data_IF_282693178355
#
_entry.id   IF_282693178355
#
_cell.length_a   1.000
_cell.length_b   1.000
_cell.length_c   1.000
_cell.angle_alpha   90.00
_cell.angle_beta   90.00
_cell.angle_gamma   90.00
#
_symmetry.space_group_name_H-M   'P 1'
#
loop_
_entity.id
_entity.type
_entity.pdbx_description
1 polymer ?
#
# COMPACT_ATOMS: atom_id res chain seq x y z
N UNK A 1 -18.45 30.47 -1.16
CA UNK A 1 -18.27 28.95 -1.86
C UNK A 1 -16.64 28.65 -0.90
N UNK A 2 -17.13 27.97 -0.02
CA UNK A 2 -15.74 27.92 0.56
C UNK A 2 -14.60 26.71 -0.14
N UNK A 3 -14.08 26.39 -1.14
CA UNK A 3 -13.40 25.39 -1.92
C UNK A 3 -12.26 24.81 -0.80
N UNK A 4 -12.34 24.38 -0.24
CA UNK A 4 -11.52 23.48 0.73
C UNK A 4 -10.82 22.47 0.14
N UNK A 5 -11.17 21.86 -0.93
CA UNK A 5 -10.44 21.03 -1.41
C UNK A 5 -9.92 21.55 -2.69
N UNK A 6 -8.31 20.75 -2.80
CA UNK A 6 -7.80 21.09 -3.71
C UNK A 6 -7.60 20.56 -5.56
N UNK A 7 -7.23 21.54 -6.24
CA UNK A 7 -7.67 21.20 -7.65
C UNK A 7 -6.12 20.76 -8.30
N UNK A 8 -6.42 19.42 -9.08
CA UNK A 8 -5.63 18.78 -9.49
C UNK A 8 -4.97 17.68 -8.27
N UNK A 9 -3.97 17.22 -8.61
CA UNK A 9 -3.16 16.11 -7.30
C UNK A 9 -1.75 17.25 -6.57
N UNK A 10 -2.41 17.18 -5.62
CA UNK A 10 -0.98 18.35 -4.90
C UNK A 10 0.43 17.77 -5.08
N UNK A 11 1.46 18.74 -5.98
CA UNK A 11 2.79 18.04 -6.27
C UNK A 11 3.53 17.85 -5.34
N UNK A 12 3.30 17.89 -3.80
CA UNK A 12 4.06 17.36 -2.27
C UNK A 12 3.46 16.03 -2.03
N UNK A 13 2.14 15.56 -2.87
CA UNK A 13 1.54 14.38 -2.48
C UNK A 13 2.75 13.05 -2.48
N UNK A 14 3.21 12.49 -1.29
CA UNK A 14 3.89 10.99 -1.32
C UNK A 14 3.13 10.12 -1.27
N UNK A 15 1.62 9.86 -1.12
CA UNK A 15 0.68 9.43 -1.74
C UNK A 15 -0.59 9.37 -2.05
N UNK A 16 -1.30 8.80 -3.20
CA UNK A 16 -2.33 9.01 -3.63
C UNK A 16 -3.23 7.73 -3.47
N UNK A 17 -4.67 8.12 -3.43
CA UNK A 17 -5.77 6.83 -3.62
C UNK A 17 -6.83 7.19 -4.59
N UNK A 18 -6.86 6.66 -5.23
CA UNK A 18 -7.75 7.03 -6.81
C UNK A 18 -8.96 5.94 -6.70
N UNK A 19 -10.57 6.21 -6.51
CA UNK A 19 -11.42 5.35 -6.75
C UNK A 19 -11.61 4.57 -8.32
N UNK A 20 -10.75 3.33 -8.24
CA UNK A 20 -10.71 2.73 -9.35
C UNK A 20 -11.74 1.92 -10.43
N UNK A 21 -13.11 1.74 -9.25
CA UNK A 21 -14.39 1.35 -9.93
C UNK A 21 -15.70 2.11 -9.49
N UNK A 22 -16.65 2.00 -10.03
CA UNK A 22 -17.85 2.55 -10.34
C UNK A 22 -18.06 2.80 -8.74
N UNK A 23 -17.80 1.81 -8.23
CA UNK A 23 -18.77 2.16 -6.43
C UNK A 23 -17.88 3.00 -6.01
N UNK A 24 -16.57 2.86 -5.77
CA UNK A 24 -15.50 3.98 -4.95
C UNK A 24 -15.70 5.31 -5.79
N UNK A 25 -16.03 5.27 -7.35
CA UNK A 25 -15.84 6.83 -7.83
C UNK A 25 -17.13 7.51 -7.52
N UNK A 26 -18.57 6.75 -7.10
CA UNK A 26 -19.81 7.28 -7.12
C UNK A 26 -19.58 7.54 -5.41
N UNK A 27 -19.00 6.68 -4.50
CA UNK A 27 -18.67 6.95 -3.07
C UNK A 27 -17.80 7.74 -2.50
N UNK A 28 -16.79 8.81 -4.07
CA UNK A 28 -16.02 9.32 -3.16
C UNK A 28 -16.90 10.61 -3.75
N UNK A 29 -17.75 10.72 -4.57
CA UNK A 29 -18.28 11.75 -5.66
C UNK A 29 -19.02 12.56 -4.64
N UNK A 30 -19.79 10.82 -3.56
CA UNK A 30 -21.04 11.39 -2.29
C UNK A 30 -20.34 12.06 -1.10
N UNK A 31 -18.96 11.88 -1.44
CA UNK A 31 -18.35 12.47 -0.10
C UNK A 31 -17.66 13.88 -0.44
N UNK A 32 -17.21 13.94 -1.39
CA UNK A 32 -17.04 15.10 -2.13
C UNK A 32 -17.81 16.57 -2.11
N UNK A 33 -19.63 16.70 -2.33
CA UNK A 33 -20.76 16.87 -2.09
C UNK A 33 -21.45 17.38 -0.64
N UNK A 34 -21.00 16.12 -0.11
CA UNK A 34 -21.39 16.39 1.59
C UNK A 34 -20.11 17.49 2.33
N UNK A 35 -18.72 17.47 1.55
CA UNK A 35 -17.45 18.35 1.93
C UNK A 35 -18.16 19.50 1.47
N UNK A 36 -18.78 20.08 0.52
CA UNK A 36 -18.81 21.02 -0.25
C UNK A 36 -20.26 21.91 0.58
N UNK A 37 -20.93 20.82 0.58
CA UNK A 37 -22.75 21.36 1.61
C UNK A 37 -22.08 22.17 2.71
N UNK A 38 -22.68 23.46 2.21
CA UNK A 38 -22.85 23.88 3.75
C UNK A 38 -23.47 23.48 4.76
N UNK A 39 -22.63 23.03 6.47
CA UNK A 39 -23.24 22.71 7.35
C UNK A 39 -23.42 23.67 8.39
N UNK A 40 -24.71 24.14 8.88
CA UNK A 40 -24.98 24.88 9.73
C UNK A 40 -24.46 24.98 11.19
N UNK A 41 -24.23 23.57 11.26
CA UNK A 41 -23.28 23.24 12.51
C UNK A 41 -21.55 23.31 12.89
N UNK A 42 -21.26 23.99 13.88
CA UNK A 42 -19.53 24.19 14.06
C UNK A 42 -18.63 22.68 13.78
N UNK A 43 -19.40 21.66 14.78
CA UNK A 43 -18.96 20.09 14.54
C UNK A 43 -18.46 19.48 13.29
N UNK A 44 -19.98 19.96 12.57
CA UNK A 44 -19.70 19.30 10.88
C UNK A 44 -19.13 19.84 9.92
N UNK A 45 -19.17 21.94 10.37
CA UNK A 45 -17.83 22.30 9.40
C UNK A 45 -16.79 21.80 9.57
N UNK A 46 -16.34 21.78 11.20
CA UNK A 46 -14.96 21.32 11.66
C UNK A 46 -14.48 19.46 10.84
N UNK A 47 -15.57 19.06 10.57
CA UNK A 47 -14.78 17.68 10.18
C UNK A 47 -15.24 17.50 8.51
N UNK A 48 -15.62 18.51 8.01
CA UNK A 48 -15.58 18.90 6.43
C UNK A 48 -14.58 19.12 6.16
N UNK A 49 -13.77 20.29 7.10
CA UNK A 49 -12.36 20.74 6.95
C UNK A 49 -11.05 19.96 6.97
N UNK A 50 -11.64 19.04 7.71
CA UNK A 50 -10.74 17.86 8.49
C UNK A 50 -10.72 16.89 7.07
N UNK A 51 -11.47 16.68 6.86
CA UNK A 51 -11.91 15.54 5.24
C UNK A 51 -11.08 16.65 4.34
N UNK A 52 -11.68 17.72 3.83
CA UNK A 52 -11.31 18.42 2.72
C UNK A 52 -9.73 18.83 2.73
N UNK A 53 -8.53 18.36 3.50
CA UNK A 53 -7.45 18.23 3.67
C UNK A 53 -6.75 17.16 2.97
N UNK A 54 -7.57 15.90 3.03
CA UNK A 54 -6.89 14.54 2.25
C UNK A 54 -7.56 14.36 1.06
N UNK A 55 -8.39 15.80 0.46
CA UNK A 55 -9.27 15.48 -1.03
C UNK A 55 -8.30 16.45 -2.19
N UNK A 56 -8.12 15.76 -2.87
CA UNK A 56 -8.39 16.44 -4.24
C UNK A 56 -9.33 16.03 -5.68
N UNK A 57 -9.94 17.07 -6.19
CA UNK A 57 -10.53 16.98 -7.77
C UNK A 57 -9.77 17.28 -8.80
N UNK A 58 -10.16 16.66 -9.93
CA UNK A 58 -9.30 16.41 -11.21
C UNK A 58 -9.95 17.95 -11.64
N UNK A 59 -10.65 18.02 -11.45
CA UNK A 59 -11.50 19.09 -11.91
C UNK A 59 -12.56 20.11 -11.39
N UNK A 60 -12.64 21.34 -11.36
CA UNK A 60 -14.00 22.32 -10.66
C UNK A 60 -15.72 21.95 -11.48
N UNK A 61 -15.45 20.74 -12.20
CA UNK A 61 -16.41 20.36 -13.01
C UNK A 61 -16.56 19.24 -12.69
N UNK A 62 -17.87 18.57 -12.46
CA UNK A 62 -18.06 17.38 -12.40
C UNK A 62 -18.21 16.69 -14.24
N UNK A 63 -18.13 15.38 -14.04
CA UNK A 63 -17.84 14.39 -15.51
C UNK A 63 -18.92 13.40 -15.49
N UNK A 64 -19.27 13.26 -16.73
CA UNK A 64 -20.59 11.89 -16.90
C UNK A 64 -19.86 10.85 -17.12
N UNK A 65 -20.57 10.15 -16.48
CA UNK A 65 -20.00 8.66 -16.12
C UNK A 65 -20.98 7.77 -16.20
N UNK A 66 -21.13 6.58 -17.41
CA UNK A 66 -21.48 5.77 -17.54
C UNK A 66 -21.75 4.25 -16.66
N UNK A 67 -20.40 4.27 -15.97
CA UNK A 67 -20.02 3.18 -15.66
C UNK A 67 -21.04 3.36 -14.40
N UNK A 68 -21.09 4.33 -13.65
CA UNK A 68 -22.34 4.77 -12.59
C UNK A 68 -23.10 4.62 -13.15
N UNK A 69 -24.07 5.46 -13.46
CA UNK A 69 -25.06 5.48 -14.31
C UNK A 69 -25.54 3.33 -14.32
N UNK A 70 -24.64 2.84 -15.36
CA UNK A 70 -24.82 0.91 -15.11
C UNK A 70 -24.85 0.51 -13.69
N UNK A 71 -24.15 0.83 -12.66
CA UNK A 71 -23.89 0.50 -11.76
C UNK A 71 -25.40 0.74 -10.92
N UNK A 72 -25.99 2.30 -10.99
CA UNK A 72 -27.08 2.65 -10.27
C UNK A 72 -28.42 2.04 -10.81
N UNK A 73 -27.95 1.94 -11.88
CA UNK A 73 -29.68 0.90 -12.30
C UNK A 73 -29.35 -0.57 -11.93
N UNK A 74 -27.90 -1.35 -12.35
CA UNK A 74 -28.33 -2.88 -11.19
C UNK A 74 -28.58 -2.58 -9.95
N UNK A 75 -28.17 -1.92 -8.97
CA UNK A 75 -28.76 -1.80 -7.87
C UNK A 75 -30.31 -1.24 -7.96
N UNK A 76 -30.94 -0.72 -8.73
CA UNK A 76 -32.16 -0.27 -8.93
C UNK A 76 -33.03 -1.47 -9.31
N UNK A 77 -32.45 -2.39 -9.81
CA UNK A 77 -33.20 -3.59 -10.22
C UNK A 77 -33.32 -4.78 -9.17
N UNK A 78 -32.30 -5.05 -8.34
CA UNK A 78 -32.25 -6.08 -7.10
C UNK A 78 -32.92 -5.33 -6.10
N UNK A 79 -33.32 -3.61 -6.06
CA UNK A 79 -34.01 -3.65 -4.23
C UNK A 79 -36.17 -3.96 -5.22
N UNK A 80 -36.11 -4.64 -6.00
CA UNK A 80 -37.07 -4.53 -6.21
C UNK A 80 -37.57 -6.12 -6.75
N UNK A 81 -38.37 -6.47 -5.24
CA UNK A 81 -39.20 -7.79 -5.01
C UNK A 81 -40.26 -8.16 -5.92
N UNK A 82 -39.79 -8.67 -7.20
CA UNK A 82 -40.58 -9.65 -8.12
C UNK A 82 -41.70 -8.49 -9.30
N UNK A 83 -41.11 -7.89 -10.21
CA UNK A 83 -41.74 -7.26 -11.67
C UNK A 83 -40.85 -8.58 -12.84
N UNK A 84 -40.84 -9.74 -12.77
CA UNK A 84 -40.30 -9.97 -14.39
C UNK A 84 -41.72 -9.00 -15.43
N UNK A 85 -40.91 -7.79 -15.49
CA UNK A 85 -41.60 -7.14 -16.99
C UNK A 85 -40.20 -7.02 -17.66
N UNK A 86 -39.83 -7.20 -19.27
CA UNK A 86 -39.12 -7.38 -19.98
C UNK A 86 -39.06 -5.71 -20.75
N UNK A 87 -38.11 -5.16 -19.19
CA UNK A 87 -38.72 -3.50 -20.06
C UNK A 87 -38.10 -3.06 -21.33
N UNK A 88 -38.16 -2.59 -22.37
CA UNK A 88 -37.69 -2.50 -23.67
C UNK A 88 -36.25 -1.33 -24.11
N UNK A 89 -35.87 -2.03 -24.62
CA UNK A 89 -34.37 -1.82 -25.17
C UNK A 89 -34.44 -0.56 -25.95
N UNK A 90 -34.48 0.60 -24.79
CA UNK A 90 -34.98 2.05 -25.36
C UNK A 90 -35.09 3.38 -24.68
N UNK A 91 -34.45 2.80 -23.42
CA UNK A 91 -34.32 4.15 -22.21
C UNK A 91 -32.82 4.82 -22.13
N UNK A 92 -32.15 5.40 -22.74
CA UNK A 92 -30.97 6.36 -22.91
C UNK A 92 -31.65 6.71 -21.36
N UNK A 93 -31.10 6.16 -20.39
CA UNK A 93 -30.73 7.17 -19.31
C UNK A 93 -29.27 7.90 -19.26
N UNK A 94 -29.59 9.19 -19.62
CA UNK A 94 -28.48 10.51 -19.34
C UNK A 94 -27.03 9.79 -18.34
N UNK A 95 -26.07 9.47 -18.71
CA UNK A 95 -24.78 9.69 -17.89
C UNK A 95 -25.07 10.54 -16.60
N UNK A 96 -24.42 9.85 -15.37
CA UNK A 96 -24.59 10.51 -14.26
C UNK A 96 -23.36 11.55 -14.37
N UNK A 97 -23.63 12.59 -13.77
CA UNK A 97 -22.56 13.33 -13.18
C UNK A 97 -21.69 13.36 -11.90
N UNK A 98 -20.34 13.05 -11.64
CA UNK A 98 -19.91 12.80 -10.89
C UNK A 98 -18.11 13.65 -10.64
N UNK A 99 -18.05 13.80 -8.93
CA UNK A 99 -16.88 14.59 -9.08
C UNK A 99 -15.55 13.44 -9.37
N UNK A 100 -14.34 13.76 -10.06
CA UNK A 100 -13.11 13.19 -10.42
C UNK A 100 -12.43 13.52 -9.33
N UNK A 101 -11.25 12.51 -8.62
CA UNK A 101 -10.69 13.04 -8.25
C UNK A 101 -9.89 12.08 -7.10
N UNK A 102 -9.57 12.54 -6.15
CA UNK A 102 -9.20 11.20 -4.77
C UNK A 102 -8.37 11.39 -3.36
N UNK A 103 -7.68 10.69 -3.24
CA UNK A 103 -7.32 11.08 -1.52
C UNK A 103 -5.58 11.03 -1.76
N UNK A 104 -5.51 12.19 -0.73
CA UNK A 104 -3.75 12.64 -0.96
C UNK A 104 -3.34 12.37 0.73
N UNK A 105 -2.15 12.45 0.67
CA UNK A 105 -1.28 12.75 2.03
C UNK A 105 0.11 13.00 1.49
N UNK A 106 0.13 14.10 2.04
CA UNK A 106 1.51 15.20 2.37
C UNK A 106 2.38 14.91 3.52
N UNK A 107 3.16 14.26 3.54
CA UNK A 107 4.28 14.16 4.18
C UNK A 107 4.95 15.40 5.65
N UNK A 108 4.83 16.50 4.41
CA UNK A 108 5.32 17.64 4.85
C UNK A 108 4.58 18.79 5.88
N UNK A 109 3.14 18.22 5.98
CA UNK A 109 1.88 19.12 6.55
C UNK A 109 1.01 18.18 7.53
N UNK A 110 1.80 16.63 7.92
CA UNK A 110 0.97 16.16 8.51
C UNK A 110 1.91 14.93 9.33
N UNK A 111 1.87 15.46 10.78
CA UNK A 111 2.45 15.07 11.40
C UNK A 111 2.13 13.51 12.33
N UNK A 112 0.88 13.09 11.60
CA UNK A 112 -0.11 12.28 12.14
C UNK A 112 0.73 10.74 11.82
N UNK A 113 1.17 9.87 12.67
CA UNK A 113 1.32 8.74 12.78
C UNK A 113 1.06 7.33 11.98
N UNK A 114 -0.70 7.71 12.20
CA UNK A 114 -1.95 7.15 11.90
C UNK A 114 -2.70 8.15 10.74
N UNK A 115 -3.11 7.47 9.96
CA UNK A 115 -4.30 7.71 9.15
C UNK A 115 -5.16 6.53 8.76
N UNK A 116 -6.17 7.22 9.36
CA UNK A 116 -7.41 5.91 9.48
C UNK A 116 -8.69 6.20 8.29
N UNK A 117 -8.62 5.26 7.58
CA UNK A 117 -9.78 4.71 6.63
C UNK A 117 -10.98 4.49 6.71
N UNK A 118 -12.18 4.70 6.12
CA UNK A 118 -13.73 3.77 6.77
C UNK A 118 -14.22 4.87 6.48
N UNK A 119 -15.89 4.44 6.65
CA UNK A 119 -17.09 5.29 6.28
C UNK A 119 -17.74 6.07 6.87
N UNK A 120 -18.21 7.30 7.01
CA UNK A 120 -18.19 8.29 7.64
C UNK A 120 -18.95 8.41 9.00
N UNK A 121 -18.77 8.69 9.91
CA UNK A 121 -19.37 8.74 11.11
C UNK A 121 -19.25 10.00 12.13
N UNK A 122 -20.33 10.43 12.30
CA UNK A 122 -20.26 11.37 13.53
C UNK A 122 -19.94 11.12 15.02
N UNK A 123 -19.16 9.98 15.01
CA UNK A 123 -18.63 10.14 16.20
C UNK A 123 -16.96 9.65 15.99
N UNK A 124 -16.84 8.86 15.27
CA UNK A 124 -14.97 8.37 14.93
C UNK A 124 -15.20 9.22 13.40
N UNK A 125 -14.33 10.04 13.82
CA UNK A 125 -13.51 10.72 12.69
C UNK A 125 -12.58 9.86 11.74
N UNK A 126 -12.58 9.70 10.75
CA UNK A 126 -11.61 8.77 10.00
C UNK A 126 -11.08 10.13 9.19
N UNK A 127 -9.68 9.76 9.04
CA UNK A 127 -8.64 10.61 8.14
C UNK A 127 -9.41 11.05 6.57
N UNK A 128 -9.63 9.78 6.30
CA UNK A 128 -9.89 9.35 5.03
C UNK A 128 -11.18 8.81 4.97
N UNK A 129 -12.47 9.20 4.71
CA UNK A 129 -13.68 8.81 4.51
C UNK A 129 -13.86 8.49 3.00
N UNK A 130 -14.08 7.11 2.86
CA UNK A 130 -14.12 6.54 1.77
C UNK A 130 -15.35 6.31 0.93
N UNK A 131 -16.23 6.67 1.93
CA UNK A 131 -17.79 6.43 1.76
C UNK A 131 -18.53 6.92 2.66
N UNK A 132 -19.75 7.49 2.33
CA UNK A 132 -20.76 7.50 3.35
C UNK A 132 -22.13 6.69 3.36
N UNK A 133 -21.99 5.95 2.50
CA UNK A 133 -23.24 4.59 2.68
C UNK A 133 -22.71 3.46 2.82
N UNK A 134 -24.21 3.31 3.98
CA UNK A 134 -23.62 2.08 5.14
C UNK A 134 -23.31 0.66 4.00
N UNK A 135 -24.37 0.70 2.74
CA UNK A 135 -24.14 -0.45 2.31
C UNK A 135 -23.13 -1.10 0.86
N UNK A 136 -21.92 -0.03 1.38
CA UNK A 136 -20.92 -1.03 0.98
C UNK A 136 -19.89 -1.82 1.41
N UNK A 137 -20.50 -1.96 2.83
CA UNK A 137 -19.61 -3.11 3.97
C UNK A 137 -18.81 -2.24 4.51
N UNK A 138 -18.52 -1.20 4.49
CA UNK A 138 -17.21 -0.66 4.69
C UNK A 138 -17.29 -0.26 6.51
N UNK A 139 -16.90 -0.60 7.28
CA UNK A 139 -16.63 -0.22 8.70
C UNK A 139 -15.86 1.61 9.18
N UNK A 140 -16.96 1.91 9.91
CA UNK A 140 -16.31 3.13 10.26
C UNK A 140 -14.85 3.68 10.32
N UNK A 141 -14.10 2.75 10.92
CA UNK A 141 -12.55 2.59 10.95
C UNK A 141 -12.32 1.56 10.43
N UNK A 142 -12.30 0.97 8.96
CA UNK A 142 -11.54 0.20 8.55
C UNK A 142 -9.87 -0.38 8.55
N UNK A 143 -9.56 0.65 8.61
CA UNK A 143 -7.96 0.19 8.01
C UNK A 143 -7.38 1.31 8.39
N UNK A 144 -5.89 1.21 9.47
CA UNK A 144 -4.80 2.28 9.72
C UNK A 144 -3.90 2.44 8.79
N UNK A 145 -3.78 3.59 7.83
CA UNK A 145 -2.16 3.73 6.90
C UNK A 145 -0.87 4.21 7.86
N UNK A 146 0.20 3.65 7.84
CA UNK A 146 1.52 3.79 8.93
C UNK A 146 2.33 3.48 7.72
N UNK A 147 3.42 4.10 8.21
CA UNK A 147 4.59 3.91 7.17
C UNK A 147 5.69 3.05 8.13
N UNK A 148 5.92 1.86 7.67
CA UNK A 148 7.13 1.21 8.50
C UNK A 148 8.25 2.04 8.54
N UNK A 149 9.04 2.07 10.22
CA UNK A 149 10.22 2.68 10.26
C UNK A 149 11.30 2.44 9.45
N UNK A 150 11.48 0.83 9.58
CA UNK A 150 12.80 0.39 8.94
C UNK A 150 12.71 0.04 7.83
N UNK A 151 11.87 -0.58 7.49
CA UNK A 151 11.48 0.09 5.31
C UNK A 151 10.72 0.72 4.94
N UNK A 152 10.99 1.91 5.51
CA UNK A 152 10.30 2.81 5.08
C UNK A 152 8.84 2.53 4.04
N UNK A 153 8.39 1.60 3.96
CA UNK A 153 7.27 1.32 3.15
C UNK A 153 6.08 1.44 4.03
N UNK A 154 5.32 1.78 3.38
CA UNK A 154 3.72 2.06 3.79
C UNK A 154 2.75 0.93 4.34
N UNK A 155 2.07 0.76 4.56
CA UNK A 155 0.84 -0.61 5.43
C UNK A 155 -0.02 -0.20 5.73
N UNK A 156 -0.86 -1.07 5.32
CA UNK A 156 -2.48 -0.92 5.97
C UNK A 156 -2.57 -1.93 7.34
N UNK A 157 -2.76 -1.84 8.30
CA UNK A 157 -3.81 -2.30 9.63
C UNK A 157 -5.05 -2.17 9.23
N UNK A 158 -5.26 -3.90 9.05
CA UNK A 158 -6.82 -3.64 8.91
C UNK A 158 -7.44 -3.57 10.11
N UNK A 159 -8.59 -3.29 9.96
CA UNK A 159 -9.80 -3.24 11.34
C UNK A 159 -10.69 -4.65 11.12
N UNK A 160 -11.87 -5.22 12.22
CA UNK A 160 -12.60 -6.02 11.98
C UNK A 160 -13.15 -6.30 10.72
N UNK A 161 -13.38 -5.41 9.34
CA UNK A 161 -13.53 -5.65 8.50
C UNK A 161 -12.63 -6.51 7.72
N UNK A 162 -12.81 -7.09 6.54
CA UNK A 162 -12.02 -7.83 4.99
C UNK A 162 -11.77 -6.39 4.52
N UNK A 163 -10.11 -6.43 4.17
CA UNK A 163 -9.51 -5.21 3.67
C UNK A 163 -8.55 -6.53 2.44
N UNK A 164 -8.38 -5.90 1.39
CA UNK A 164 -7.61 -6.48 0.38
C UNK A 164 -6.46 -5.47 0.34
N UNK A 165 -5.23 -6.42 -0.27
CA UNK A 165 -3.74 -5.28 -0.87
C UNK A 165 -3.53 -6.28 -1.98
N UNK A 166 -3.13 -5.81 -3.06
CA UNK A 166 -2.92 -6.82 -4.39
C UNK A 166 -3.77 -8.13 -4.37
N UNK A 167 -4.68 -8.33 -3.87
CA UNK A 167 -5.25 -9.90 -4.30
C UNK A 167 -4.87 -10.72 -2.65
N UNK A 168 -4.14 -10.10 -1.82
CA UNK A 168 -4.15 -10.65 -0.33
C UNK A 168 -4.81 -9.74 0.89
N UNK A 169 -5.77 -10.87 1.23
CA UNK A 169 -6.97 -10.38 1.94
C UNK A 169 -6.34 -10.30 3.55
N UNK A 170 -6.79 -9.20 4.42
CA UNK A 170 -6.40 -9.11 6.02
C UNK A 170 -7.56 -8.69 6.38
N UNK A 171 -7.40 -8.94 8.28
CA UNK A 171 -8.54 -9.04 9.10
C UNK A 171 -8.05 -8.04 10.54
N UNK A 172 -8.53 -7.96 11.44
CA UNK A 172 -8.28 -7.81 12.75
C UNK A 172 -6.68 -8.68 13.10
N UNK A 173 -6.81 -10.07 12.81
CA UNK A 173 -5.94 -11.09 13.06
C UNK A 173 -5.02 -10.71 12.30
N UNK A 174 -4.83 -10.38 11.11
CA UNK A 174 -3.69 -9.43 9.91
C UNK A 174 -3.18 -8.46 10.57
N UNK A 175 -1.31 -8.63 11.16
CA UNK A 175 -0.73 -7.65 11.58
C UNK A 175 -0.70 -6.43 10.78
N UNK A 176 -0.57 -6.28 9.56
CA UNK A 176 -0.20 -5.46 8.51
C UNK A 176 -0.77 -6.16 7.19
N UNK A 177 -0.58 -5.15 5.95
CA UNK A 177 -1.08 -5.70 4.31
C UNK A 177 -0.25 -4.26 4.05
N UNK A 178 1.01 -5.02 3.43
CA UNK A 178 1.77 -3.97 2.76
C UNK A 178 2.04 -3.65 1.62
N UNK A 179 2.18 -1.84 1.38
CA UNK A 179 1.75 -1.31 -0.50
C UNK A 179 3.20 -1.38 -0.82
N UNK A 180 3.51 -2.52 -1.22
CA UNK A 180 5.23 -2.84 -1.68
C UNK A 180 5.30 -2.98 -2.97
N UNK A 181 4.20 -2.33 -3.97
CA UNK A 181 4.20 -1.96 -5.40
C UNK A 181 4.20 -0.36 -5.86
N UNK A 182 4.92 0.26 -6.94
CA UNK A 182 4.47 1.71 -6.82
C UNK A 182 3.16 1.51 -7.05
N UNK A 183 2.45 1.01 -7.73
CA UNK A 183 0.72 0.95 -7.63
C UNK A 183 0.10 -0.12 -7.41
N UNK A 184 -0.86 0.05 -6.10
CA UNK A 184 -0.95 -1.42 -5.00
C UNK A 184 -2.94 -0.94 -5.50
N UNK A 185 -3.28 -2.34 -5.40
CA UNK A 185 -4.95 -1.87 -5.23
C UNK A 185 -5.48 -2.58 -4.44
N UNK A 186 -6.27 -1.69 -3.54
CA UNK A 186 -6.50 -1.51 -2.42
C UNK A 186 -8.57 -1.64 -2.49
N UNK A 187 -8.69 -2.91 -1.73
CA UNK A 187 -10.38 -3.31 -1.89
C UNK A 187 -11.20 -3.49 -0.12
N UNK A 188 -11.80 -2.76 -0.22
CA UNK A 188 -12.67 -2.57 0.99
C UNK A 188 -14.24 -2.30 0.78
N UNK A 189 -14.93 -3.97 0.82
CA UNK A 189 -16.12 -4.11 0.68
C UNK A 189 -16.12 -4.12 -0.84
N UNK A 190 -17.12 -3.56 -1.37
CA UNK A 190 -17.19 -3.03 -2.92
C UNK A 190 -16.51 -2.34 -3.74
N UNK A 191 -15.35 -1.52 -2.99
CA UNK A 191 -14.86 -0.31 -3.13
C UNK A 191 -13.53 -0.51 -3.54
N UNK A 192 -13.06 -0.07 -4.34
CA UNK A 192 -11.92 -0.53 -5.14
C UNK A 192 -11.53 0.69 -5.34
N UNK A 193 -9.88 0.36 -4.74
CA UNK A 193 -9.04 1.96 -5.32
C UNK A 193 -7.44 1.78 -5.46
N UNK A 194 -6.70 2.78 -6.11
CA UNK A 194 -5.23 2.57 -6.47
C UNK A 194 -4.80 3.53 -5.68
N UNK A 195 -3.84 2.94 -4.78
CA UNK A 195 -2.89 3.33 -3.97
C UNK A 195 -1.00 3.33 -5.09
N UNK A 196 -1.31 4.54 -4.89
CA UNK A 196 0.08 5.06 -5.75
C UNK A 196 1.37 5.94 -5.21
N UNK A 197 1.78 5.03 -4.80
CA UNK A 197 3.81 6.21 -4.69
C UNK A 197 3.78 7.37 -5.72
N UNK A 198 3.78 8.48 -5.41
CA UNK A 198 3.63 9.72 -6.73
C UNK A 198 5.53 9.93 -7.30
N UNK A 199 5.06 10.44 -8.20
CA UNK A 199 6.62 10.43 -8.67
C UNK A 199 7.36 11.36 -7.39
N UNK A 200 6.61 12.48 -6.72
CA UNK A 200 7.52 13.36 -5.76
C UNK A 200 7.75 12.38 -4.99
N UNK A 201 7.08 11.31 -4.46
CA UNK A 201 7.57 10.21 -3.14
C UNK A 201 9.59 9.46 -3.18
N UNK A 202 9.38 9.76 -5.00
CA UNK A 202 10.99 8.93 -5.41
C UNK A 202 12.02 10.33 -5.74
N UNK A 203 11.80 11.46 -5.28
CA UNK A 203 12.88 12.50 -5.44
C UNK A 203 13.56 12.14 -3.60
N UNK A 204 14.85 13.26 -4.27
CA UNK A 204 15.80 13.22 -3.05
C UNK A 204 15.08 14.09 -1.23
N UNK A 205 14.47 15.03 -2.51
CA UNK A 205 13.38 16.25 -1.29
C UNK A 205 12.93 14.88 -0.48
N UNK A 206 11.76 14.41 -1.58
CA UNK A 206 10.78 13.60 -0.86
C UNK A 206 11.03 12.63 0.21
N UNK A 207 12.78 12.16 0.02
CA UNK A 207 13.48 10.90 0.58
C UNK A 207 13.89 11.71 2.00
N UNK A 208 13.99 13.29 2.01
CA UNK A 208 14.41 13.96 3.09
C UNK A 208 13.30 14.05 4.41
N UNK A 209 12.26 14.32 3.25
CA UNK A 209 10.72 14.67 4.01
C UNK A 209 10.19 13.17 4.76
N UNK A 210 10.43 12.64 4.15
CA UNK A 210 10.08 10.71 4.90
C UNK A 210 11.24 10.59 5.98
N UNK A 211 12.11 11.25 5.49
CA UNK A 211 13.54 11.16 7.06
C UNK A 211 12.89 12.00 8.57
N UNK A 212 12.35 12.98 7.93
CA UNK A 212 12.16 14.06 9.52
C UNK A 212 10.78 13.41 9.67
N UNK A 213 9.83 13.17 9.08
CA UNK A 213 8.31 12.90 9.26
C UNK A 213 8.48 11.02 10.47
N UNK A 214 9.73 10.77 10.00
CA UNK A 214 9.43 9.10 10.71
C UNK A 214 10.56 9.45 11.68
N UNK A 215 11.06 10.49 12.06
CA UNK A 215 12.10 10.84 13.21
C UNK A 215 11.12 11.70 13.91
N UNK A 216 10.00 12.17 13.48
CA UNK A 216 8.85 12.40 14.53
C UNK A 216 7.66 12.07 14.94
N UNK A 217 8.07 11.13 14.34
CA UNK A 217 7.00 10.24 14.64
C UNK A 217 7.18 9.06 15.81
N UNK A 218 8.92 8.33 15.30
CA UNK A 218 8.91 7.19 15.86
C UNK A 218 10.45 7.47 16.65
N UNK A 219 10.85 8.89 16.78
CA UNK A 219 12.18 9.67 17.52
C UNK A 219 13.34 8.82 16.82
N UNK A 220 14.62 10.10 16.90
CA UNK A 220 15.80 9.47 16.04
C UNK A 220 16.42 8.14 15.94
N UNK A 221 16.36 7.75 17.18
CA UNK A 221 16.89 6.32 17.40
C UNK A 221 16.42 5.15 16.29
N UNK A 222 14.86 5.68 15.88
CA UNK A 222 14.43 4.17 15.08
C UNK A 222 15.14 4.45 13.65
N UNK A 223 15.49 5.56 13.10
CA UNK A 223 16.38 5.85 11.97
C UNK A 223 17.15 4.17 11.40
N UNK A 224 16.75 3.91 10.29
CA UNK A 224 17.40 2.88 9.97
C UNK A 224 18.92 3.33 9.55
N UNK A 225 19.91 2.47 9.12
CA UNK A 225 20.96 3.11 8.73
C UNK A 225 21.04 3.23 7.06
N UNK A 226 21.94 4.04 6.60
CA UNK A 226 21.81 4.43 5.11
C UNK A 226 21.75 3.19 4.02
N UNK A 227 22.64 2.41 4.35
CA UNK A 227 22.52 0.98 3.86
C UNK A 227 21.06 -0.05 3.84
N UNK A 228 20.19 -0.14 4.79
CA UNK A 228 19.25 -0.16 4.99
C UNK A 228 17.79 0.85 4.15
N UNK A 229 18.20 2.06 3.99
CA UNK A 229 17.21 2.37 3.21
C UNK A 229 17.26 2.45 2.08
N UNK A 230 18.99 2.37 1.22
CA UNK A 230 19.23 2.22 0.15
C UNK A 230 18.76 1.01 -0.57
N UNK A 231 18.10 -0.62 0.68
CA UNK A 231 18.16 -1.78 0.33
C UNK A 231 16.18 -1.80 0.24
N UNK A 232 15.92 -0.90 0.59
CA UNK A 232 14.01 -0.29 0.75
C UNK A 232 13.66 0.69 -0.09
N UNK A 233 14.15 1.51 -1.39
CA UNK A 233 13.79 2.65 -1.65
C UNK A 233 11.85 2.36 -2.68
N UNK A 234 11.82 3.77 -1.94
CA UNK A 234 10.54 3.92 -2.28
C UNK A 234 10.17 3.23 -3.47
N UNK A 235 8.85 2.14 -3.48
CA UNK A 235 8.49 1.02 -4.70
C UNK A 235 8.31 2.48 -5.74
N UNK A 236 8.28 1.69 -7.33
CA UNK A 236 8.08 2.31 -8.78
C UNK A 236 7.38 1.25 -9.01
N UNK A 237 6.75 1.79 -10.93
CA UNK A 237 6.57 0.96 -11.95
C UNK A 237 7.59 0.16 -12.35
N UNK A 238 8.88 0.11 -12.15
CA UNK A 238 9.53 -0.55 -12.35
C UNK A 238 10.62 -1.66 -11.02
N UNK A 239 9.98 -1.69 -9.82
CA UNK A 239 9.46 -2.85 -9.07
C UNK A 239 9.39 -3.99 -9.38
N UNK A 240 10.54 -5.05 -9.29
CA UNK A 240 10.38 -6.36 -9.82
C UNK A 240 10.12 -7.49 -8.53
N UNK A 241 8.96 -8.35 -9.11
CA UNK A 241 8.61 -9.66 -8.18
C UNK A 241 9.08 -10.38 -8.81
N UNK A 242 9.24 -11.53 -7.72
CA UNK A 242 9.81 -12.91 -7.59
C UNK A 242 9.16 -13.77 -6.41
N UNK A 243 7.89 -14.43 -6.93
CA UNK A 243 7.26 -15.26 -6.48
C UNK A 243 6.39 -14.47 -5.04
N UNK A 244 6.41 -14.40 -3.96
CA UNK A 244 6.08 -13.26 -3.01
C UNK A 244 6.52 -12.04 -2.26
N UNK A 245 7.96 -12.10 -2.78
CA UNK A 245 9.04 -11.10 -2.75
C UNK A 245 9.29 -9.64 -3.54
N UNK A 246 8.86 -8.57 -3.19
CA UNK A 246 9.85 -7.53 -4.09
C UNK A 246 11.16 -7.69 -3.77
N UNK A 247 12.03 -7.21 -5.37
CA UNK A 247 13.52 -6.98 -5.40
C UNK A 247 13.91 -5.50 -5.10
N UNK A 248 14.75 -5.19 -4.88
CA UNK A 248 15.53 -4.25 -5.11
C UNK A 248 16.70 -4.53 -5.15
N UNK A 249 17.01 -3.44 -5.98
CA UNK A 249 18.76 -3.41 -6.68
C UNK A 249 19.81 -4.54 -6.64
N UNK A 250 21.22 -4.26 -6.64
CA UNK A 250 21.67 -5.60 -6.68
C UNK A 250 22.62 -5.53 -5.50
N UNK A 251 22.83 -6.26 -4.43
CA UNK A 251 23.50 -6.02 -3.18
C UNK A 251 25.19 -6.37 -3.69
N UNK A 252 25.18 -7.78 -4.33
CA UNK A 252 26.29 -8.70 -4.59
C UNK A 252 25.95 -9.24 -5.73
N UNK A 253 27.02 -9.46 -6.54
CA UNK A 253 27.34 -10.75 -7.66
C UNK A 253 28.61 -11.38 -7.87
N UNK A 254 28.28 -12.51 -7.95
CA UNK A 254 29.46 -13.15 -8.50
C UNK A 254 28.97 -14.50 -9.22
N UNK A 255 30.42 -15.16 -9.64
CA UNK A 255 30.51 -16.67 -10.78
C UNK A 255 29.26 -17.44 -10.22
N UNK A 256 28.45 -17.18 -9.19
CA UNK A 256 27.37 -18.23 -9.00
C UNK A 256 26.21 -17.58 -9.25
N UNK A 257 25.72 -16.58 -9.28
CA UNK A 257 24.45 -15.57 -8.80
C UNK A 257 24.72 -14.30 -8.32
N UNK A 258 23.58 -14.00 -7.84
CA UNK A 258 23.58 -12.97 -7.34
C UNK A 258 22.60 -12.30 -6.02
N UNK A 259 23.07 -11.80 -5.08
CA UNK A 259 22.73 -11.22 -3.78
C UNK A 259 21.51 -9.80 -3.96
N UNK A 260 20.38 -9.82 -3.87
CA UNK A 260 19.43 -8.70 -4.21
C UNK A 260 18.98 -8.50 -2.68
N UNK A 261 18.65 -7.41 -2.03
CA UNK A 261 17.77 -7.53 -0.80
C UNK A 261 16.24 -7.16 -1.43
N UNK A 262 14.96 -7.48 -0.70
CA UNK A 262 13.59 -8.26 -0.87
C UNK A 262 12.92 -7.74 0.26
N UNK A 263 11.72 -7.19 0.46
CA UNK A 263 10.59 -7.24 1.27
C UNK A 263 9.60 -8.55 0.75
N UNK A 264 9.05 -8.73 1.64
CA UNK A 264 8.00 -10.25 2.22
C UNK A 264 6.24 -9.49 1.83
N UNK A 265 5.58 -10.20 1.81
CA UNK A 265 4.08 -9.83 1.65
C UNK A 265 4.04 -9.00 3.04
N UNK A 266 4.15 -8.99 4.06
CA UNK A 266 4.23 -7.99 5.30
C UNK A 266 4.76 -6.61 4.91
N UNK A 267 5.56 -6.88 4.71
CA UNK A 267 7.07 -5.70 4.45
C UNK A 267 7.27 -5.04 5.50
N UNK A 268 7.34 -5.76 6.43
CA UNK A 268 7.84 -5.15 7.78
C UNK A 268 9.90 -5.44 8.06
N UNK A 269 10.08 -6.08 6.94
CA UNK A 269 11.53 -6.90 7.40
C UNK A 269 11.94 -6.54 5.95
N UNK A 270 13.74 -6.36 5.83
CA UNK A 270 14.21 -6.35 5.01
C UNK A 270 15.12 -8.28 4.84
N UNK A 271 14.90 -8.58 3.87
CA UNK A 271 15.26 -9.59 3.54
C UNK A 271 16.97 -9.50 2.36
N UNK A 272 17.12 -10.91 2.49
CA UNK A 272 18.27 -11.32 1.30
C UNK A 272 17.79 -12.41 0.33
N UNK A 273 17.81 -11.89 -0.76
CA UNK A 273 17.48 -13.09 -1.79
C UNK A 273 18.81 -13.49 -2.52
N UNK A 274 19.58 -14.21 -2.59
CA UNK A 274 20.19 -15.31 -3.09
C UNK A 274 19.57 -15.64 -4.38
N UNK A 275 20.03 -15.64 -5.56
CA UNK A 275 19.53 -15.90 -6.87
C UNK A 275 21.04 -16.66 -7.75
N UNK A 276 20.97 -18.31 -7.45
CA UNK A 276 21.91 -19.18 -7.72
C UNK A 276 21.09 -19.95 -9.38
N UNK A 277 22.19 -19.50 -10.49
CA UNK A 277 22.05 -19.72 -11.56
C UNK A 277 22.41 -21.29 -11.59
N UNK A 278 21.46 -22.19 -11.74
CA UNK A 278 22.26 -23.74 -12.05
C UNK A 278 21.97 -24.42 -13.20
N UNK A 279 23.71 -24.95 -13.49
CA UNK A 279 23.25 -25.47 -14.60
C UNK A 279 22.36 -27.10 -14.41
N UNK A 280 22.62 -27.78 -15.76
CA UNK A 280 21.70 -29.36 -15.64
C UNK A 280 22.61 -29.69 -15.01
N UNK A 281 23.92 -29.98 -14.13
CA UNK A 281 24.71 -30.20 -13.06
C UNK A 281 24.85 -29.73 -11.82
N UNK A 282 24.27 -28.66 -11.93
CA UNK A 282 24.77 -28.32 -10.22
C UNK A 282 23.72 -29.11 -9.14
N UNK A 283 24.77 -29.98 -8.23
CA UNK A 283 24.26 -30.91 -7.30
C UNK A 283 22.88 -29.94 -6.11
N UNK A 284 21.67 -30.58 -5.82
CA UNK A 284 21.44 -30.17 -4.84
C UNK A 284 21.50 -30.10 -3.58
N UNK A 285 22.81 -30.68 -3.48
CA UNK A 285 23.42 -30.64 -1.47
C UNK A 285 23.94 -29.07 -1.59
N UNK A 286 24.01 -27.83 -1.89
CA UNK A 286 24.02 -26.93 -1.01
C UNK A 286 23.30 -26.15 -0.61
N UNK A 287 21.44 -27.03 -0.80
CA UNK A 287 20.04 -25.98 -0.77
C UNK A 287 19.71 -27.16 0.21
N UNK A 288 20.11 -28.60 0.15
CA UNK A 288 20.04 -29.28 1.47
C UNK A 288 20.81 -29.27 2.60
N UNK A 289 22.38 -28.76 2.69
CA UNK A 289 23.03 -28.36 3.38
C UNK A 289 22.11 -26.91 4.18
N UNK A 290 21.85 -25.95 3.81
CA UNK A 290 21.55 -24.83 3.86
C UNK A 290 20.05 -24.96 4.85
N UNK A 291 18.99 -25.81 4.37
CA UNK A 291 17.88 -26.51 5.04
C UNK A 291 18.36 -27.36 6.18
N UNK A 292 19.12 -27.98 6.25
CA UNK A 292 19.65 -28.93 7.39
C UNK A 292 20.32 -27.98 8.37
N UNK A 293 20.81 -27.12 8.35
CA UNK A 293 21.73 -26.31 9.10
C UNK A 293 20.58 -25.07 9.58
N UNK A 294 19.62 -24.91 9.25
CA UNK A 294 18.39 -24.09 9.30
C UNK A 294 17.86 -24.35 10.50
N UNK A 295 17.48 -25.75 9.96
CA UNK A 295 16.42 -26.99 11.05
C UNK A 295 17.37 -27.19 12.34
N UNK A 296 18.55 -27.17 12.30
CA UNK A 296 19.45 -27.32 13.64
C UNK A 296 19.24 -25.90 14.36
N UNK A 297 19.59 -24.73 13.74
CA UNK A 297 19.66 -23.57 14.36
C UNK A 297 17.99 -23.37 15.40
N UNK A 298 16.72 -23.88 14.56
CA UNK A 298 15.67 -23.39 14.90
C UNK A 298 15.36 -24.34 16.11
N UNK A 299 16.39 -25.44 16.46
CA UNK A 299 16.76 -26.04 17.91
C UNK A 299 17.30 -25.25 18.86
N UNK A 300 18.28 -24.33 18.56
CA UNK A 300 19.14 -23.44 19.12
C UNK A 300 19.13 -21.96 19.87
N UNK A 301 19.29 -21.70 20.91
CA UNK A 301 18.82 -20.64 21.49
C UNK A 301 19.26 -19.06 21.53
N UNK A 302 20.25 -19.06 20.56
CA UNK A 302 21.31 -18.46 20.28
C UNK A 302 21.04 -17.76 18.89
N UNK A 303 19.96 -16.76 18.81
CA UNK A 303 19.10 -16.80 17.70
C UNK A 303 19.38 -15.51 16.29
N UNK A 304 20.52 -14.76 16.93
CA UNK A 304 20.65 -13.77 15.91
C UNK A 304 21.97 -13.18 15.20
N UNK A 305 22.87 -14.07 15.61
CA UNK A 305 24.19 -13.67 14.47
C UNK A 305 24.57 -14.73 13.69
N UNK A 306 23.15 -15.72 12.96
CA UNK A 306 23.52 -16.67 12.06
C UNK A 306 22.48 -16.49 11.13
N UNK A 307 23.28 -16.69 9.70
CA UNK A 307 21.90 -16.64 8.45
C UNK A 307 21.11 -17.50 8.40
N UNK A 308 19.73 -16.99 8.55
CA UNK A 308 18.42 -18.36 8.67
C UNK A 308 17.98 -18.26 7.26
N UNK A 309 18.34 -19.91 6.45
CA UNK A 309 16.75 -19.56 5.23
C UNK A 309 15.78 -19.80 5.74
N UNK A 310 14.68 -18.81 5.19
CA UNK A 310 13.24 -18.21 5.62
C UNK A 310 12.78 -19.75 4.75
N UNK A 311 12.92 -19.71 3.33
CA UNK A 311 12.92 -20.33 2.28
C UNK A 311 13.30 -20.54 1.14
N UNK A 312 13.03 -21.68 0.33
CA UNK A 312 14.12 -21.98 -0.79
C UNK A 312 12.67 -22.18 -1.95
N UNK A 313 12.71 -21.64 -2.79
CA UNK A 313 11.95 -22.00 -4.16
C UNK A 313 12.50 -21.85 -5.63
N UNK A 314 12.06 -22.39 -6.35
CA UNK A 314 12.76 -22.26 -8.03
C UNK A 314 11.52 -21.61 -9.05
N UNK A 315 12.09 -20.82 -9.58
CA UNK A 315 11.20 -19.63 -10.78
C UNK A 315 11.32 -20.86 -11.78
N UNK A 316 10.21 -21.56 -12.61
CA UNK A 316 10.20 -21.91 -13.89
C UNK A 316 10.47 -20.64 -14.95
N UNK A 317 11.66 -20.92 -15.82
CA UNK A 317 11.91 -19.44 -16.74
C UNK A 317 13.23 -20.45 -17.52
N UNK A 318 13.80 -19.68 -18.47
CA UNK A 318 14.69 -19.45 -19.57
C UNK A 318 16.65 -20.52 -18.86
N UNK A 319 16.28 -20.44 -17.66
CA UNK A 319 17.87 -20.76 -16.90
C UNK A 319 16.86 -20.98 -15.65
N UNK A 320 17.49 -22.46 -15.28
CA UNK A 320 17.12 -22.72 -14.00
C UNK A 320 17.43 -22.23 -12.68
N UNK A 321 16.66 -21.00 -12.40
CA UNK A 321 17.28 -20.39 -11.04
C UNK A 321 16.85 -21.01 -9.73
N UNK A 322 17.59 -20.91 -8.34
CA UNK A 322 17.23 -21.45 -7.39
C UNK A 322 17.39 -20.01 -6.52
N UNK A 323 15.92 -19.91 -5.74
CA UNK A 323 16.07 -18.32 -5.09
C UNK A 323 16.27 -19.50 -3.22
N UNK A 324 17.39 -18.36 -2.81
CA UNK A 324 17.06 -18.98 -1.18
C UNK A 324 16.88 -17.63 -0.13
N UNK A 325 15.90 -17.47 0.09
CA UNK A 325 15.11 -16.03 1.01
C UNK A 325 15.97 -16.45 2.28
N UNK A 326 16.84 -15.36 2.82
CA UNK A 326 18.01 -15.30 3.88
C UNK A 326 17.18 -13.67 4.95
N UNK A 327 17.47 -14.36 6.42
CA UNK A 327 17.40 -13.42 7.23
C UNK A 327 18.57 -13.96 8.06
N UNK A 328 19.25 -12.63 9.30
CA UNK A 328 18.70 -10.87 8.82
C UNK A 328 19.57 -10.46 7.51
N UNK A 329 18.85 -9.69 6.98
CA UNK A 329 19.43 -9.11 6.12
C UNK A 329 20.28 -7.89 6.96
N UNK A 330 21.51 -8.21 6.18
CA UNK A 330 23.10 -7.72 6.64
C UNK A 330 23.61 -6.54 5.24
N UNK A 331 23.41 -5.35 5.64
CA UNK A 331 24.13 -4.70 4.48
C UNK A 331 25.47 -4.58 4.30
N UNK A 332 26.61 -4.95 5.40
CA UNK A 332 27.43 -4.73 5.77
C UNK A 332 28.37 -6.28 5.98
N UNK A 333 29.32 -6.33 5.36
CA UNK A 333 30.41 -7.37 5.36
C UNK A 333 31.24 -7.10 6.23
N UNK A 334 31.82 -8.14 7.33
CA UNK A 334 32.82 -8.27 7.85
C UNK A 334 34.45 -7.38 7.53
N UNK A 335 34.57 -7.25 6.27
CA UNK A 335 35.47 -6.77 5.46
C UNK A 335 35.61 -5.39 5.25
N UNK A 336 34.24 -4.80 5.20
CA UNK A 336 34.07 -3.29 4.49
C UNK A 336 33.84 -2.58 6.05
N UNK A 337 34.44 -3.31 7.53
CA UNK A 337 33.96 -2.49 8.42
C UNK A 337 35.17 -1.27 8.68
N UNK A 338 34.95 -0.34 8.80
CA UNK A 338 36.11 0.74 8.40
C UNK A 338 36.96 0.24 9.89
N UNK A 339 38.42 0.70 9.36
CA UNK A 339 39.43 0.20 10.72
C UNK A 339 39.35 0.55 11.73
N UNK A 340 38.82 1.59 11.84
CA UNK A 340 38.60 2.47 12.59
C UNK A 340 37.93 2.19 14.13
N UNK A 341 37.70 1.11 14.49
CA UNK A 341 36.74 0.58 15.23
C UNK A 341 37.40 -0.71 15.31
N UNK A 342 38.90 -0.94 15.89
CA UNK A 342 39.85 -1.84 16.91
C UNK A 342 40.56 -1.11 17.74
#
# INVERSE_FOLDING_TARGET
MFNYIAIGVPKQAFFVLRPSNAAAQLAFSDVVDYVQQQQQDEVSQRECHHIAKFLWLDSERQVASDSVARLLRYRSQMDLPGSSSPQSPGGHMSSVDIWMGGYFIDLSQSYSKDWSFGRHSSKLFADLVVTRDKLTHVSRKHAILRIDSETRLAFLKPGASEISVNSVSGNETTSRLALRLGTNVVEMGELRFDFEYTEFSRTDEATGILSEYLTDVYGSDSQPPPESISATPTPSSATKIIGSYVLNGILGAGTFGSVRPATGIAGNKILAIKSIVTRPNISAEPIATMEELTRRLDSSTDENYILRLVESFRVAGNLNEVHLVLEPFTPITLEKIPVQTQ
#
